data_IF_710314996629
#
_entry.id   IF_710314996629
#
_cell.length_a   1.000
_cell.length_b   1.000
_cell.length_c   1.000
_cell.angle_alpha   90.00
_cell.angle_beta   90.00
_cell.angle_gamma   90.00
#
_symmetry.space_group_name_H-M   'P 1'
#
loop_
_entity.id
_entity.type
_entity.pdbx_description
1 polymer ?
#
# COMPACT_ATOMS: atom_id res chain seq x y z
N UNK A 1 -1.76 5.29 -11.12
CA UNK A 1 -0.43 5.61 -9.53
C UNK A 1 0.27 6.34 -10.06
N UNK A 2 1.75 6.08 -10.09
CA UNK A 2 2.84 6.73 -10.56
C UNK A 2 2.53 7.71 -11.35
N UNK A 3 1.39 7.87 -12.58
CA UNK A 3 1.62 9.37 -13.43
C UNK A 3 0.97 10.64 -12.39
N UNK A 4 0.18 10.20 -11.50
CA UNK A 4 -0.27 10.54 -10.76
C UNK A 4 0.22 11.45 -9.91
N UNK A 5 1.66 10.78 -9.41
CA UNK A 5 2.37 10.84 -7.37
C UNK A 5 3.71 11.78 -9.12
N UNK A 6 3.76 11.79 -9.71
CA UNK A 6 4.63 12.95 -10.36
C UNK A 6 4.54 13.91 -10.60
N UNK A 7 3.18 14.29 -10.93
CA UNK A 7 2.59 15.39 -11.02
C UNK A 7 2.65 16.25 -9.60
N UNK A 8 2.48 15.59 -8.71
CA UNK A 8 2.78 16.19 -7.42
C UNK A 8 4.41 16.84 -6.80
N UNK A 9 4.94 15.13 -7.20
CA UNK A 9 6.32 15.62 -6.55
C UNK A 9 7.48 16.45 -7.22
N UNK A 10 7.02 16.55 -8.44
CA UNK A 10 7.83 17.50 -9.29
C UNK A 10 7.69 18.95 -9.10
N UNK A 11 6.36 19.43 -8.52
CA UNK A 11 5.74 20.43 -8.34
C UNK A 11 6.10 20.86 -6.77
N UNK A 12 5.76 20.07 -5.86
CA UNK A 12 6.38 20.26 -4.17
C UNK A 12 7.66 21.44 -4.12
N UNK A 13 7.17 22.66 -3.38
CA UNK A 13 7.97 23.98 -2.62
C UNK A 13 8.47 23.29 -1.47
N UNK A 14 7.86 22.46 -0.46
CA UNK A 14 8.36 22.17 0.61
C UNK A 14 9.89 21.38 0.57
N UNK A 15 9.87 20.57 -0.29
CA UNK A 15 11.53 20.28 -0.43
C UNK A 15 12.92 20.90 0.48
N UNK A 16 12.47 22.37 0.56
CA UNK A 16 13.26 22.76 1.61
C UNK A 16 14.44 23.79 0.66
N UNK A 17 14.43 24.01 -0.72
CA UNK A 17 15.17 24.46 -1.74
C UNK A 17 16.01 23.57 -2.02
N UNK A 18 16.03 21.96 -1.68
CA UNK A 18 16.41 20.83 -2.33
C UNK A 18 16.70 20.91 -3.38
N UNK A 19 17.74 21.01 -4.02
CA UNK A 19 17.86 20.44 -6.15
C UNK A 19 17.72 19.31 -6.02
N UNK A 20 16.29 19.40 -7.22
CA UNK A 20 15.52 18.21 -7.34
C UNK A 20 16.52 17.45 -8.18
N UNK A 21 17.57 17.85 -9.34
CA UNK A 21 18.75 16.93 -10.00
C UNK A 21 19.37 15.96 -8.89
N UNK A 22 19.80 16.96 -7.79
CA UNK A 22 20.45 16.34 -6.44
C UNK A 22 19.71 15.06 -5.34
N UNK A 23 18.48 15.44 -5.32
CA UNK A 23 17.30 14.32 -5.06
C UNK A 23 17.37 12.80 -5.87
N UNK A 24 17.41 13.39 -7.14
CA UNK A 24 16.90 12.64 -8.05
C UNK A 24 18.17 11.53 -8.16
N UNK A 25 19.70 12.45 -8.34
CA UNK A 25 21.08 11.43 -7.74
C UNK A 25 20.56 10.30 -6.56
N UNK A 26 20.11 10.82 -5.64
CA UNK A 26 20.55 10.31 -4.21
C UNK A 26 19.33 9.29 -4.66
N UNK A 27 18.00 9.56 -4.82
CA UNK A 27 17.13 8.63 -5.11
C UNK A 27 17.72 7.53 -5.88
N UNK A 28 18.28 7.28 -6.81
CA UNK A 28 19.15 6.31 -7.53
C UNK A 28 20.42 5.85 -6.40
N UNK A 29 20.78 6.26 -5.85
CA UNK A 29 21.97 5.98 -4.94
C UNK A 29 23.52 6.61 -5.54
N UNK A 30 22.92 7.69 -6.69
CA UNK A 30 24.08 7.52 -7.28
C UNK A 30 24.97 9.07 -6.86
N UNK A 31 24.50 9.39 -5.47
CA UNK A 31 25.29 10.68 -4.47
C UNK A 31 24.81 10.42 -3.60
N UNK A 32 25.71 10.43 -2.27
CA UNK A 32 25.07 10.22 -1.15
C UNK A 32 24.13 11.30 -0.49
N UNK A 33 23.19 11.16 0.09
CA UNK A 33 21.98 11.99 0.69
C UNK A 33 22.69 12.88 1.88
N UNK A 34 22.43 14.24 1.23
CA UNK A 34 22.54 15.42 2.29
C UNK A 34 21.71 15.69 3.27
N UNK A 35 22.47 16.53 4.55
CA UNK A 35 21.30 16.11 5.82
C UNK A 35 20.20 17.32 5.09
N UNK A 36 19.07 16.92 5.89
CA UNK A 36 17.68 17.41 4.91
C UNK A 36 16.97 16.80 3.78
N UNK A 37 17.88 16.19 3.25
CA UNK A 37 17.27 15.23 2.63
C UNK A 37 16.35 13.62 3.05
N UNK A 38 14.98 13.67 2.08
CA UNK A 38 13.80 12.38 2.97
C UNK A 38 15.38 11.21 2.36
N UNK A 39 15.81 10.86 1.53
CA UNK A 39 16.88 9.71 1.35
C UNK A 39 17.73 9.78 2.49
N UNK A 40 18.54 10.49 3.61
CA UNK A 40 19.04 11.32 4.64
C UNK A 40 18.66 10.16 5.94
N UNK A 41 19.64 9.71 6.12
CA UNK A 41 20.02 9.23 7.58
C UNK A 41 19.12 7.47 8.17
N UNK A 42 19.22 7.10 9.07
CA UNK A 42 18.31 5.73 9.16
C UNK A 42 17.07 5.51 8.80
N UNK A 43 16.25 6.84 9.20
CA UNK A 43 15.41 7.22 8.53
C UNK A 43 15.05 7.59 7.47
N UNK A 44 15.75 7.02 6.34
CA UNK A 44 16.13 8.17 5.00
C UNK A 44 14.66 6.90 3.88
N UNK A 45 13.95 7.15 3.32
CA UNK A 45 13.15 6.75 2.36
C UNK A 45 13.64 5.43 1.86
N UNK A 46 13.58 4.55 2.01
CA UNK A 46 13.87 2.88 0.91
C UNK A 46 13.15 2.63 0.19
N UNK A 47 13.56 2.54 -1.05
CA UNK A 47 12.85 1.83 -2.06
C UNK A 47 13.54 0.86 -2.99
N UNK A 48 12.78 0.19 -3.54
CA UNK A 48 13.22 -0.66 -4.95
C UNK A 48 14.07 -0.13 -5.52
N UNK A 49 15.00 -0.97 -6.56
CA UNK A 49 15.59 -0.15 -7.61
C UNK A 49 14.52 0.38 -9.23
N UNK A 50 13.74 -0.48 -9.10
CA UNK A 50 12.50 0.15 -10.03
C UNK A 50 11.58 1.21 -9.41
N UNK A 51 11.19 1.12 -8.03
CA UNK A 51 11.15 2.64 -7.71
C UNK A 51 12.00 3.26 -7.60
N UNK A 52 13.15 3.81 -7.18
CA UNK A 52 14.25 4.52 -7.43
C UNK A 52 14.44 4.85 -8.61
N UNK A 53 13.92 4.42 -9.81
CA UNK A 53 13.93 4.99 -10.75
C UNK A 53 12.90 5.68 -11.57
N UNK A 54 11.76 4.85 -10.85
CA UNK A 54 10.73 6.06 -11.25
C UNK A 54 10.74 7.28 -10.37
N UNK A 55 11.01 7.25 -8.95
CA UNK A 55 11.14 8.26 -8.25
C UNK A 55 11.72 9.58 -8.44
N UNK A 56 13.17 8.99 -8.88
CA UNK A 56 14.39 10.15 -9.77
C UNK A 56 13.45 10.81 -10.79
N UNK A 57 12.60 9.85 -11.84
CA UNK A 57 12.05 10.87 -12.60
C UNK A 57 11.19 11.51 -12.51
N UNK A 58 10.08 11.19 -11.84
CA UNK A 58 9.46 12.11 -10.84
C UNK A 58 10.19 13.85 -9.97
N UNK A 59 10.62 12.89 -9.25
CA UNK A 59 11.72 14.32 -8.91
C UNK A 59 12.09 15.35 -9.62
N UNK A 60 12.68 14.96 -10.72
CA UNK A 60 13.23 15.26 -11.92
C UNK A 60 12.48 16.09 -13.26
N UNK A 61 11.22 15.67 -13.00
CA UNK A 61 10.04 15.96 -14.19
C UNK A 61 10.64 15.35 -14.98
N UNK A 62 11.29 14.43 -15.40
CA UNK A 62 11.65 13.58 -16.81
C UNK A 62 10.22 13.48 -17.59
N UNK A 63 10.59 13.75 -18.95
CA UNK A 63 9.69 13.18 -20.06
C UNK A 63 9.66 11.94 -20.12
N UNK A 64 8.16 11.42 -20.52
CA UNK A 64 7.96 10.05 -21.57
C UNK A 64 7.34 9.61 -20.14
N UNK A 65 6.81 8.10 -21.09
CA UNK A 65 6.37 6.86 -20.45
C UNK A 65 6.94 6.60 -19.06
N UNK A 66 6.42 5.54 -18.39
CA UNK A 66 7.21 4.88 -17.94
C UNK A 66 7.44 3.29 -18.25
N UNK A 67 8.64 2.96 -17.88
CA UNK A 67 8.84 1.74 -18.06
C UNK A 67 7.71 0.58 -17.49
N UNK A 68 8.03 -0.30 -18.05
CA UNK A 68 7.03 -2.06 -17.09
C UNK A 68 7.29 -1.87 -16.08
N UNK A 69 8.74 -1.81 -15.04
CA UNK A 69 9.33 -2.29 -14.01
C UNK A 69 8.91 -1.47 -13.43
N UNK A 70 9.00 0.21 -13.71
CA UNK A 70 8.79 1.29 -13.46
C UNK A 70 7.28 1.51 -12.96
N UNK A 71 6.26 1.13 -14.01
CA UNK A 71 5.01 1.39 -13.74
C UNK A 71 4.52 0.11 -12.76
N UNK A 72 5.46 -1.14 -12.62
CA UNK A 72 5.23 -2.34 -11.58
C UNK A 72 5.70 -1.45 -10.28
N UNK A 73 6.24 -0.74 -10.23
CA UNK A 73 6.96 -0.12 -8.72
C UNK A 73 5.20 1.17 -8.34
N UNK A 74 4.69 1.15 -9.14
CA UNK A 74 3.58 1.95 -9.00
C UNK A 74 2.76 1.74 -7.56
N UNK A 75 2.60 1.17 -7.00
CA UNK A 75 2.09 0.60 -5.84
C UNK A 75 2.76 1.42 -4.83
N UNK A 76 4.20 1.10 -4.30
CA UNK A 76 5.63 1.77 -3.45
C UNK A 76 5.40 3.16 -3.63
N UNK A 77 5.50 3.52 -5.02
CA UNK A 77 5.64 5.27 -4.80
C UNK A 77 4.59 5.83 -4.44
N UNK A 78 3.06 4.94 -4.93
CA UNK A 78 2.06 6.03 -3.59
C UNK A 78 2.52 5.63 -2.19
N UNK A 79 2.87 4.57 -1.78
CA UNK A 79 2.85 4.45 -0.04
C UNK A 79 3.99 5.28 0.68
N UNK A 80 5.11 5.47 -0.48
CA UNK A 80 6.28 6.43 -0.38
C UNK A 80 5.99 7.36 -0.26
N UNK A 81 5.30 7.86 -1.00
CA UNK A 81 4.42 9.36 -1.11
C UNK A 81 3.78 9.74 -0.17
N UNK A 82 3.01 9.28 0.69
CA UNK A 82 2.36 9.16 2.13
C UNK A 82 3.41 9.24 2.52
N UNK A 83 4.74 8.32 3.05
CA UNK A 83 5.98 8.99 4.59
C UNK A 83 6.33 10.31 3.69
N UNK A 84 6.38 10.73 2.54
CA UNK A 84 7.30 11.86 2.21
C UNK A 84 6.07 13.16 2.33
N UNK A 85 5.08 12.94 2.41
CA UNK A 85 4.31 14.06 2.40
C UNK A 85 3.94 14.16 3.83
N UNK A 86 4.01 13.44 5.32
CA UNK A 86 4.39 13.33 6.64
C UNK A 86 5.85 14.11 6.71
N UNK A 87 6.89 13.72 6.39
CA UNK A 87 8.38 14.10 6.61
C UNK A 87 8.00 15.70 5.99
N UNK A 88 7.85 15.98 4.72
CA UNK A 88 7.59 17.20 4.22
C UNK A 88 6.55 18.56 5.18
N UNK A 89 5.67 17.91 5.81
CA UNK A 89 4.30 18.38 6.89
C UNK A 89 3.47 18.76 5.57
N UNK A 90 3.06 18.02 4.25
CA UNK A 90 1.98 18.42 3.61
C UNK A 90 0.33 18.16 4.11
N UNK A 91 0.14 19.24 5.22
CA UNK A 91 -0.83 18.79 6.01
C UNK A 91 -2.20 18.44 5.04
N UNK A 92 -2.86 19.17 4.24
CA UNK A 92 -3.53 18.63 3.17
C UNK A 92 -3.68 17.48 2.78
N UNK A 93 -2.99 16.81 2.48
CA UNK A 93 -2.08 15.22 2.27
C UNK A 93 -2.57 14.23 3.54
N UNK A 94 -1.99 14.50 4.17
CA UNK A 94 -2.06 14.32 5.57
C UNK A 94 -3.65 13.93 6.26
N UNK A 95 -4.37 15.17 6.17
CA UNK A 95 -6.00 15.31 6.29
C UNK A 95 -6.53 14.63 5.67
N UNK A 96 -6.42 14.70 4.23
CA UNK A 96 -6.83 13.66 3.16
C UNK A 96 -6.84 12.29 3.22
N UNK A 97 -5.84 11.50 3.81
CA UNK A 97 -5.77 10.73 4.38
C UNK A 97 -6.29 10.21 5.59
N UNK A 98 -5.92 10.79 6.65
CA UNK A 98 -6.69 10.75 7.80
C UNK A 98 -8.83 10.53 7.77
N UNK A 99 -9.33 11.70 6.65
CA UNK A 99 -10.36 11.74 6.53
C UNK A 99 -11.07 10.56 5.65
N UNK A 100 -10.29 9.99 4.59
CA UNK A 100 -10.25 8.47 3.96
C UNK A 100 -9.80 7.09 4.34
N UNK A 101 -9.38 7.13 4.68
CA UNK A 101 -8.27 5.91 5.38
C UNK A 101 -9.13 4.65 6.15
N UNK A 102 -9.40 4.10 5.14
CA UNK A 102 -10.02 2.19 5.60
C UNK A 102 -9.18 1.59 6.33
N UNK A 103 -9.21 1.44 7.71
CA UNK A 103 -8.65 1.02 8.72
C UNK A 103 -9.06 -0.01 9.03
N UNK A 104 -8.77 -1.41 9.44
CA UNK A 104 -9.00 -2.48 10.37
C UNK A 104 -9.66 -1.69 11.68
N UNK A 105 -10.53 -2.35 12.71
CA UNK A 105 -10.48 -1.54 14.26
C UNK A 105 -9.81 -2.65 14.65
N UNK A 106 -8.42 -1.87 15.70
CA UNK A 106 -8.05 -3.24 16.01
C UNK A 106 -7.71 -2.40 17.95
N UNK A 107 -8.49 -1.57 18.48
CA UNK A 107 -8.60 -1.62 19.31
C UNK A 107 -8.67 -2.74 20.68
N UNK A 108 -7.41 -3.14 20.60
CA UNK A 108 -7.34 -4.42 21.75
C UNK A 108 -7.45 -6.29 21.14
N UNK A 109 -6.71 -6.04 19.89
CA UNK A 109 -7.05 -7.31 19.14
C UNK A 109 -5.85 -7.79 18.75
N UNK A 110 -5.43 -8.44 19.60
CA UNK A 110 -4.20 -9.10 18.84
C UNK A 110 -4.46 -11.03 19.64
N UNK A 111 -3.84 -11.58 18.79
CA UNK A 111 -4.50 -13.22 18.96
C UNK A 111 -5.29 -13.76 19.80
N UNK A 112 -6.27 -14.38 19.91
CA UNK A 112 -6.50 -15.59 20.10
C UNK A 112 -6.86 -16.97 18.91
N UNK A 113 -6.22 -17.81 18.62
CA UNK A 113 -6.13 -18.83 19.81
C UNK A 113 -4.97 -19.49 20.20
N UNK A 114 -3.66 -19.18 20.09
CA UNK A 114 -2.69 -19.40 20.68
C UNK A 114 -2.06 -17.95 21.35
N UNK A 115 -0.68 -18.57 22.37
CA UNK A 115 -0.19 -17.42 22.95
C UNK A 115 0.73 -16.61 21.98
N UNK A 116 0.49 -15.99 20.98
CA UNK A 116 1.05 -14.99 20.37
C UNK A 116 0.80 -14.20 18.75
N UNK A 117 -0.23 -13.99 18.32
CA UNK A 117 -0.30 -13.55 17.14
C UNK A 117 -1.45 -12.41 16.78
N UNK A 118 -1.92 -12.23 15.84
CA UNK A 118 -3.65 -10.89 15.57
C UNK A 118 -4.88 -11.80 16.28
N UNK A 119 -5.81 -10.86 16.25
CA UNK A 119 -6.95 -11.28 16.58
C UNK A 119 -7.93 -10.69 15.85
N UNK A 120 -8.46 -10.88 15.02
CA UNK A 120 -9.63 -9.94 14.09
C UNK A 120 -11.29 -10.47 14.49
N UNK A 121 -11.67 -10.87 15.69
CA UNK A 121 -12.81 -11.24 15.80
C UNK A 121 -13.66 -10.14 16.02
N UNK A 122 -13.36 -8.85 15.82
CA UNK A 122 -14.14 -7.41 15.92
C UNK A 122 -13.60 -6.67 14.29
N UNK A 123 -12.62 -7.37 13.76
CA UNK A 123 -12.76 -6.74 12.40
C UNK A 123 -13.85 -7.59 11.83
N UNK A 124 -15.39 -6.35 11.08
CA UNK A 124 -16.41 -7.17 10.04
C UNK A 124 -15.61 -7.58 9.16
N UNK A 125 -14.68 -7.19 8.33
CA UNK A 125 -14.34 -7.51 6.93
C UNK A 125 -13.87 -8.82 7.11
N UNK A 126 -12.75 -9.61 8.03
CA UNK A 126 -12.50 -10.51 8.52
C UNK A 126 -13.34 -11.61 8.91
N UNK A 127 -14.30 -11.16 9.72
CA UNK A 127 -15.51 -11.99 10.21
C UNK A 127 -16.46 -12.17 8.53
N UNK A 128 -16.39 -11.34 8.08
CA UNK A 128 -17.00 -11.54 6.56
C UNK A 128 -16.45 -12.22 5.74
N UNK A 129 -15.18 -12.39 5.86
CA UNK A 129 -14.43 -13.30 4.72
C UNK A 129 -14.68 -14.40 5.56
N UNK A 130 -13.78 -14.81 6.73
CA UNK A 130 -14.04 -16.42 6.92
C UNK A 130 -15.33 -16.96 6.71
N UNK A 131 -16.33 -16.48 7.76
CA UNK A 131 -17.71 -17.08 6.88
C UNK A 131 -18.48 -17.48 5.61
N UNK A 132 -17.61 -16.64 4.58
CA UNK A 132 -17.80 -16.73 2.87
C UNK A 132 -16.47 -18.10 2.91
N UNK A 133 -15.60 -18.31 3.92
CA UNK A 133 -14.88 -19.27 3.60
C UNK A 133 -13.29 -18.54 2.58
N UNK A 134 -13.40 -17.43 2.60
CA UNK A 134 -11.91 -16.58 1.98
C UNK A 134 -10.85 -16.72 2.90
N UNK A 135 -9.46 -16.94 2.06
CA UNK A 135 -8.59 -16.47 2.94
C UNK A 135 -8.08 -15.09 3.77
N UNK A 136 -8.40 -15.31 5.09
CA UNK A 136 -7.86 -14.39 6.20
C UNK A 136 -6.36 -13.82 6.10
N UNK A 137 -5.34 -13.22 6.40
CA UNK A 137 -4.47 -13.33 7.25
C UNK A 137 -4.20 -11.72 8.15
N UNK A 138 -3.20 -11.74 8.75
CA UNK A 138 -2.80 -10.61 9.82
C UNK A 138 -2.79 -9.13 9.29
N UNK A 139 -2.97 -8.54 7.81
CA UNK A 139 -2.74 -7.90 7.30
C UNK A 139 -3.88 -6.92 7.29
N UNK A 140 -3.09 -5.55 7.06
CA UNK A 140 -4.02 -3.79 7.25
C UNK A 140 -4.60 -3.79 6.02
N UNK A 141 -5.91 -3.83 5.20
CA UNK A 141 -6.27 -2.99 4.27
C UNK A 141 -5.63 -1.63 4.69
N UNK A 142 -5.82 -1.00 5.57
CA UNK A 142 -4.77 -0.07 5.63
C UNK A 142 -3.68 0.61 4.96
N UNK A 143 -2.91 -0.06 4.22
CA UNK A 143 -2.06 -0.30 3.49
C UNK A 143 -2.31 -0.31 1.84
N UNK A 144 -2.98 -1.27 1.63
CA UNK A 144 -3.35 -0.58 0.13
C UNK A 144 -4.53 0.65 0.25
N UNK A 145 -4.81 1.05 1.03
CA UNK A 145 -6.11 2.40 1.11
C UNK A 145 -4.80 3.64 1.48
N UNK A 146 -3.91 3.23 1.62
CA UNK A 146 -2.91 4.61 1.78
C UNK A 146 -2.25 4.70 0.35
N UNK A 147 -2.39 3.71 -0.32
CA UNK A 147 -1.71 3.41 -1.77
C UNK A 147 -3.08 4.04 -2.91
N UNK A 148 -4.05 4.03 -2.23
CA UNK A 148 -5.14 4.42 -3.21
C UNK A 148 -5.71 5.64 -3.04
N UNK A 149 -5.91 6.48 -1.39
CA UNK A 149 -5.89 7.41 -0.81
C UNK A 149 -4.82 8.57 -1.73
N UNK A 150 -3.40 7.67 -1.96
CA UNK A 150 -2.25 8.64 -2.44
C UNK A 150 -2.46 8.97 -3.79
N UNK A 151 -3.37 8.00 -4.52
CA UNK A 151 -3.42 8.03 -6.03
C UNK A 151 -4.84 8.85 -6.30
N UNK A 152 -5.74 8.61 -5.42
CA UNK A 152 -7.14 9.75 -5.22
C UNK A 152 -6.69 10.98 -5.06
N UNK A 153 -5.81 11.44 -3.75
CA UNK A 153 -5.27 12.57 -3.76
C UNK A 153 -4.85 13.71 -5.05
N UNK A 154 -4.10 12.96 -5.65
CA UNK A 154 -3.21 13.46 -6.66
C UNK A 154 -3.96 13.25 -7.94
N UNK A 155 -5.20 12.71 -8.43
CA UNK A 155 -5.90 12.62 -9.33
C UNK A 155 -7.12 13.69 -8.69
N UNK A 156 -7.72 13.81 -8.28
CA UNK A 156 -8.15 15.37 -7.35
C UNK A 156 -7.53 16.37 -7.74
N UNK A 157 -6.12 16.29 -6.92
CA UNK A 157 -5.55 17.64 -6.97
C UNK A 157 -5.47 17.92 -8.87
N UNK A 158 -5.02 16.98 -9.84
CA UNK A 158 -4.69 17.13 -10.96
C UNK A 158 -6.20 17.46 -11.91
N UNK A 159 -7.67 17.02 -10.96
CA UNK A 159 -8.58 17.62 -11.81
C UNK A 159 -8.84 16.40 -12.74
N UNK A 160 -8.34 15.02 -12.47
CA UNK A 160 -8.24 13.59 -13.58
C UNK A 160 -8.73 12.79 -13.36
N UNK A 161 -9.18 11.61 -14.26
CA UNK A 161 -9.50 10.25 -13.15
C UNK A 161 -8.34 9.35 -12.47
N UNK A 162 -8.67 8.82 -11.39
CA UNK A 162 -7.69 8.12 -10.49
C UNK A 162 -7.00 6.91 -11.42
N UNK A 163 -8.57 6.35 -12.48
CA UNK A 163 -8.03 5.11 -13.41
C UNK A 163 -6.93 5.72 -14.52
N UNK A 164 -6.01 4.37 -15.08
CA UNK A 164 -5.20 5.12 -16.38
C UNK A 164 -6.28 5.10 -17.05
N UNK A 165 -6.04 6.39 -18.23
CA UNK A 165 -6.51 6.09 -19.54
C UNK A 165 -6.70 5.14 -20.42
N UNK A 166 -7.87 4.78 -20.65
CA UNK A 166 -8.41 3.36 -21.51
C UNK A 166 -8.96 2.72 -20.40
N UNK A 167 -8.80 2.82 -19.29
CA UNK A 167 -9.22 1.93 -18.42
C UNK A 167 -10.94 2.16 -18.04
N UNK A 168 -11.66 1.52 -17.80
CA UNK A 168 -12.57 1.67 -16.74
C UNK A 168 -12.56 1.74 -15.39
N UNK A 169 -13.54 2.04 -14.39
CA UNK A 169 -13.47 1.94 -12.93
C UNK A 169 -13.54 -0.06 -12.04
N UNK A 170 -13.83 -0.42 -13.41
CA UNK A 170 -13.45 -1.77 -12.34
C UNK A 170 -11.91 -2.40 -13.18
N UNK A 171 -11.59 -2.00 -14.53
CA UNK A 171 -10.05 -2.32 -14.88
C UNK A 171 -9.27 -1.58 -13.82
N UNK A 172 -9.43 -0.42 -13.88
CA UNK A 172 -8.70 0.38 -12.56
C UNK A 172 -8.31 -0.07 -11.24
N UNK A 173 -9.31 -0.59 -10.89
CA UNK A 173 -9.56 -1.18 -9.58
C UNK A 173 -8.72 -2.44 -9.38
N UNK A 174 -9.00 -3.43 -10.48
CA UNK A 174 -8.56 -4.48 -10.60
C UNK A 174 -6.98 -4.13 -10.63
N UNK A 175 -6.66 -3.37 -11.82
CA UNK A 175 -4.89 -3.37 -11.65
C UNK A 175 -4.13 -2.31 -10.57
N UNK A 176 -4.75 -1.61 -9.34
CA UNK A 176 -5.00 -1.22 -8.56
C UNK A 176 -4.90 -2.20 -7.16
N UNK A 177 -5.48 -3.74 -7.16
CA UNK A 177 -5.39 -4.62 -6.48
C UNK A 177 -4.29 -5.32 -6.39
N UNK A 178 -4.13 -5.73 -8.00
CA UNK A 178 -3.37 -6.34 -8.88
C UNK A 178 -1.85 -6.09 -8.62
N UNK A 179 -1.33 -4.80 -8.60
CA UNK A 179 -0.52 -4.08 -8.55
C UNK A 179 -0.43 -4.21 -6.56
N UNK A 180 -0.96 -4.01 -5.99
CA UNK A 180 -1.20 -4.16 -4.90
C UNK A 180 -0.50 -5.35 -4.19
N UNK A 181 -1.27 -6.32 -4.74
CA UNK A 181 -1.27 -7.86 -4.46
C UNK A 181 0.57 -8.11 -5.34
N UNK A 182 0.85 -7.58 -6.15
CA UNK A 182 2.50 -7.75 -6.70
C UNK A 182 3.15 -7.43 -5.35
N UNK A 183 3.02 -6.48 -5.00
CA UNK A 183 3.99 -5.41 -4.17
C UNK A 183 3.96 -6.32 -3.21
N UNK A 184 2.96 -6.96 -2.17
CA UNK A 184 2.78 -8.28 -1.49
C UNK A 184 3.53 -8.88 -1.34
N UNK A 185 4.19 -9.86 -2.47
CA UNK A 185 4.48 -11.02 -3.27
C UNK A 185 5.42 -10.60 -3.69
N UNK A 186 6.08 -9.36 -3.89
CA UNK A 186 7.78 -9.15 -4.40
C UNK A 186 9.12 -9.79 -3.67
N UNK A 187 10.31 -9.81 -3.94
CA UNK A 187 11.16 -10.52 -3.81
C UNK A 187 11.92 -9.29 -3.08
N UNK A 188 12.23 -8.12 -1.60
CA UNK A 188 12.62 -7.18 -1.23
C UNK A 188 11.29 -6.21 -1.18
N UNK A 189 9.68 -6.15 -1.37
CA UNK A 189 9.21 -5.32 -1.22
C UNK A 189 8.92 -4.58 0.08
N UNK A 190 9.56 -5.09 1.34
CA UNK A 190 9.23 -6.09 2.17
C UNK A 190 8.95 -5.34 3.55
N UNK A 191 7.63 -5.54 4.25
CA UNK A 191 7.84 -4.89 5.09
C UNK A 191 8.11 -5.42 6.54
N UNK A 192 8.82 -7.04 6.77
CA UNK A 192 8.71 -7.80 7.48
C UNK A 192 9.73 -7.38 8.82
N UNK A 193 10.38 -6.68 8.86
CA UNK A 193 11.49 -5.97 9.61
C UNK A 193 10.53 -5.37 10.85
N UNK A 194 10.08 -4.27 10.51
CA UNK A 194 8.99 -3.35 11.80
C UNK A 194 7.62 -4.19 11.61
N UNK A 195 7.05 -5.28 10.85
CA UNK A 195 5.92 -5.93 11.03
C UNK A 195 6.61 -7.25 12.22
N UNK A 196 7.69 -7.67 11.89
CA UNK A 196 8.31 -8.47 13.07
C UNK A 196 8.61 -7.59 14.67
N UNK A 197 9.34 -6.97 14.66
CA UNK A 197 9.41 -5.74 15.30
C UNK A 197 8.28 -5.39 16.02
N UNK A 198 6.82 -5.18 15.24
CA UNK A 198 5.83 -4.89 15.84
C UNK A 198 5.28 -6.15 16.41
N UNK A 199 5.30 -7.58 16.30
CA UNK A 199 5.27 -8.40 16.44
C UNK A 199 5.72 -8.58 18.04
N UNK A 200 6.93 -8.42 18.38
CA UNK A 200 7.80 -8.72 19.02
C UNK A 200 7.66 -8.05 20.40
N UNK A 201 7.51 -6.86 19.72
CA UNK A 201 6.72 -5.47 21.12
C UNK A 201 5.81 -5.90 21.67
N UNK A 202 4.77 -6.46 20.72
CA UNK A 202 3.21 -6.85 21.66
C UNK A 202 3.52 -8.18 22.33
N UNK A 203 4.65 -9.01 21.71
CA UNK A 203 4.84 -10.09 22.66
C UNK A 203 5.85 -10.10 23.67
N UNK A 204 6.12 -8.51 24.10
CA UNK A 204 7.05 -8.19 24.82
C UNK A 204 5.95 -7.42 25.96
N UNK A 205 5.64 -6.90 25.64
CA UNK A 205 4.27 -6.30 26.54
C UNK A 205 3.40 -7.39 26.81
N UNK A 206 3.02 -8.42 26.24
CA UNK A 206 2.57 -9.68 26.85
C UNK A 206 3.70 -10.56 27.81
N UNK A 207 4.35 -10.07 28.05
CA UNK A 207 5.60 -11.35 28.99
C UNK A 207 5.72 -12.23 28.48
N UNK A 208 5.88 -12.24 26.91
CA UNK A 208 6.04 -13.12 26.22
C UNK A 208 7.42 -13.20 25.42
N UNK A 209 8.43 -14.32 25.17
CA UNK A 209 9.53 -14.21 24.28
C UNK A 209 9.40 -14.12 23.05
N UNK A 210 10.46 -13.35 22.62
CA UNK A 210 10.62 -12.61 21.51
C UNK A 210 10.62 -14.11 20.10
N UNK A 211 9.61 -13.96 19.42
CA UNK A 211 9.61 -15.08 18.20
C UNK A 211 10.55 -14.76 17.08
N UNK A 212 11.50 -15.39 16.73
CA UNK A 212 12.09 -15.37 15.22
C UNK A 212 11.11 -16.11 14.48
N UNK A 213 10.78 -14.89 13.29
CA UNK A 213 9.69 -15.18 12.51
C UNK A 213 10.80 -14.75 11.09
N UNK A 214 10.79 -15.97 10.11
CA UNK A 214 11.61 -15.63 8.73
C UNK A 214 10.48 -14.33 7.71
N UNK A 215 10.99 -13.22 7.30
CA UNK A 215 10.88 -12.63 7.03
C UNK A 215 9.78 -12.54 5.63
N UNK A 216 10.40 -13.96 4.77
CA UNK A 216 9.54 -14.87 4.11
C UNK A 216 8.27 -15.07 4.07
N UNK A 217 8.18 -15.52 5.67
CA UNK A 217 7.19 -16.03 5.72
C UNK A 217 6.11 -14.99 6.49
N UNK A 218 6.25 -13.55 6.67
CA UNK A 218 5.60 -12.77 7.04
C UNK A 218 4.60 -11.87 5.80
N UNK A 219 3.61 -12.94 5.31
CA UNK A 219 2.57 -12.53 4.37
C UNK A 219 1.47 -12.03 5.16
N UNK A 220 1.23 -10.63 5.31
CA UNK A 220 0.05 -9.75 6.17
C UNK A 220 -1.38 -10.06 5.43
N UNK A 221 -1.44 -9.63 4.06
CA UNK A 221 -2.42 -9.50 3.30
C UNK A 221 -2.71 -10.24 1.99
N UNK A 222 -3.97 -11.36 2.34
CA UNK A 222 -4.70 -11.79 1.52
C UNK A 222 -5.19 -11.06 0.23
N UNK A 223 -5.28 -11.58 -0.95
CA UNK A 223 -5.80 -11.09 -2.41
C UNK A 223 -7.82 -10.73 -1.74
N UNK A 224 -8.58 -10.86 -1.12
CA UNK A 224 -9.72 -10.87 -0.72
C UNK A 224 -9.65 -9.19 0.43
N UNK A 225 -8.35 -9.38 1.33
CA UNK A 225 -7.91 -8.44 2.22
C UNK A 225 -7.58 -6.91 1.60
N UNK A 226 -6.72 -7.18 0.34
CA UNK A 226 -6.57 -5.97 -0.73
C UNK A 226 -7.52 -5.63 -1.66
N UNK A 227 -8.22 -6.00 -1.85
CA UNK A 227 -9.85 -5.98 -2.96
C UNK A 227 -10.83 -5.24 -2.12
N UNK A 228 -10.85 -5.67 -0.49
CA UNK A 228 -11.64 -5.07 -0.19
C UNK A 228 -10.79 -3.59 0.33
N UNK A 229 -9.64 -3.44 1.46
CA UNK A 229 -9.33 -2.13 1.14
C UNK A 229 -9.06 -1.02 -0.19
N UNK A 230 -9.14 -1.57 -1.05
CA UNK A 230 -9.01 -1.17 -2.19
C UNK A 230 -10.44 -0.65 -2.97
N UNK A 231 -11.13 -1.57 -2.82
CA UNK A 231 -12.92 -1.33 -3.26
C UNK A 231 -13.49 -0.08 -2.08
N UNK A 232 -13.26 -0.33 -0.97
CA UNK A 232 -13.86 0.79 0.21
C UNK A 232 -13.29 2.22 -0.32
N UNK A 233 -12.09 2.03 -0.31
CA UNK A 233 -11.29 3.51 -0.30
C UNK A 233 -11.40 3.55 -1.37
N UNK A 234 -12.02 3.58 -2.63
CA UNK A 234 -12.45 4.33 -3.87
C UNK A 234 -13.88 4.52 -3.85
N UNK A 235 -14.57 3.57 -3.13
CA UNK A 235 -16.27 4.07 -2.71
C UNK A 235 -15.85 5.28 -1.98
N UNK A 236 -14.83 5.49 -1.38
CA UNK A 236 -15.33 6.47 -0.24
C UNK A 236 -16.09 5.72 1.00
N UNK A 237 -16.45 4.77 1.21
CA UNK A 237 -17.04 3.90 2.25
C UNK A 237 -15.92 3.50 3.51
N UNK A 238 -16.90 3.95 4.70
CA UNK A 238 -15.77 4.02 6.13
C UNK A 238 -15.48 2.12 6.62
N UNK A 239 -14.36 1.72 6.77
CA UNK A 239 -14.30 -0.03 6.86
C UNK A 239 -15.51 -0.27 8.39
N UNK A 240 -16.45 0.45 8.76
CA UNK A 240 -17.39 0.12 9.25
C UNK A 240 -18.85 0.30 8.83
N UNK A 241 -18.84 0.52 7.33
CA UNK A 241 -20.12 0.08 6.43
C UNK A 241 -20.13 -1.43 6.10
N UNK A 242 -20.65 -2.24 6.51
CA UNK A 242 -21.16 -3.73 6.54
C UNK A 242 -21.97 -4.02 5.34
N UNK A 243 -22.71 -3.28 4.59
CA UNK A 243 -23.08 -3.32 3.02
C UNK A 243 -21.84 -2.98 1.93
N UNK A 244 -21.05 -2.03 2.28
CA UNK A 244 -20.00 -1.87 1.19
C UNK A 244 -18.74 -3.00 1.51
N UNK A 245 -18.51 -3.51 2.79
CA UNK A 245 -17.93 -5.03 3.25
C UNK A 245 -18.40 -5.86 2.36
N UNK A 246 -19.36 -6.52 2.85
CA UNK A 246 -20.36 -7.13 2.04
C UNK A 246 -20.22 -7.46 0.39
N UNK A 247 -20.33 -6.23 -0.13
CA UNK A 247 -20.53 -6.31 -1.41
C UNK A 247 -18.69 -6.39 -2.00
N UNK A 248 -17.55 -6.06 -1.19
CA UNK A 248 -16.39 -6.35 -1.32
C UNK A 248 -15.70 -7.52 -1.24
N UNK A 249 -16.70 -7.88 -0.25
CA UNK A 249 -16.31 -9.64 0.02
C UNK A 249 -16.98 -10.71 -1.18
N UNK A 250 -18.38 -10.14 -1.30
CA UNK A 250 -18.76 -11.08 -2.30
C UNK A 250 -18.02 -11.31 -3.74
N UNK A 251 -17.82 -10.04 -4.10
CA UNK A 251 -16.93 -9.70 -5.19
C UNK A 251 -15.52 -10.45 -5.31
N UNK A 252 -15.03 -10.03 -4.05
CA UNK A 252 -13.64 -11.02 -4.06
C UNK A 252 -13.28 -12.29 -4.23
N UNK A 253 -14.56 -12.81 -3.96
CA UNK A 253 -15.35 -14.82 -3.58
C UNK A 253 -15.73 -14.62 -5.12
N UNK A 254 -16.24 -14.07 -5.76
CA UNK A 254 -16.74 -14.31 -7.26
C UNK A 254 -15.36 -14.48 -8.23
N UNK A 255 -14.47 -13.47 -7.87
CA UNK A 255 -12.84 -13.53 -8.67
C UNK A 255 -12.47 -14.57 -8.37
N UNK A 256 -12.10 -14.65 -7.21
CA UNK A 256 -11.10 -16.40 -6.46
C UNK A 256 -11.70 -17.28 -7.38
N UNK A 257 -13.30 -17.96 -7.63
CA UNK A 257 -13.70 -19.02 -8.08
C UNK A 257 -13.80 -18.84 -9.70
N UNK A 258 -13.72 -17.48 -10.47
CA UNK A 258 -13.45 -17.71 -11.93
C UNK A 258 -12.17 -17.65 -12.14
N UNK A 259 -11.07 -17.01 -11.16
CA UNK A 259 -9.21 -18.00 -11.37
C UNK A 259 -9.48 -19.37 -11.27
N UNK A 260 -9.98 -19.84 -10.04
CA UNK A 260 -10.01 -21.66 -10.06
C UNK A 260 -10.70 -22.27 -10.99
N UNK A 261 -11.45 -21.75 -11.34
CA UNK A 261 -11.93 -22.32 -12.52
C UNK A 261 -11.00 -22.52 -14.23
N UNK A 262 -10.89 -21.46 -14.05
CA UNK A 262 -9.60 -20.97 -15.29
C UNK A 262 -8.50 -22.03 -15.11
N UNK A 263 -8.40 -21.86 -13.83
CA UNK A 263 -6.59 -22.68 -13.58
C UNK A 263 -6.90 -24.55 -13.67
N UNK A 264 -8.37 -24.67 -13.91
CA UNK A 264 -8.90 -25.94 -14.35
C UNK A 264 -9.14 -26.40 -15.92
N UNK A 265 -9.73 -25.42 -16.50
CA UNK A 265 -9.63 -25.67 -18.09
C UNK A 265 -8.24 -25.26 -18.59
N UNK A 266 -7.42 -25.04 -17.92
CA UNK A 266 -5.97 -24.92 -18.00
C UNK A 266 -4.90 -26.38 -18.29
N UNK A 267 -5.55 -27.13 -17.83
CA UNK A 267 -4.89 -28.43 -17.60
C UNK A 267 -5.30 -29.51 -18.57
N UNK A 268 -5.90 -29.35 -19.26
CA UNK A 268 -6.23 -30.50 -20.47
C UNK A 268 -5.39 -30.11 -21.59
#
# INVERSE_FOLDING_TARGET
MGHLERGLWYTEDRFGGNNREQLGKEALGLSEPLPGSPFHGVRGLNLSDSARSAFSMMLRGAAGPFTQEQAQAGFELAQTGQVLAGMLGISERMKFREDNRVDAQRNGTHSTRTQGGMDLSRDIGTTMRDKAGLPVMSGTSGSSSDAVIATRFAAERSGTSWAAPGLNDSEGRKAIVDLSHHYFRAEGSSTPPSMASGINKIRDEAGLDKKDVNTLDIFTHSYPEIHAGVALTLAGAPGTDEAAMHEATQEAARLLREAESTTETGRS
#
